data_IF_080463793921
#
_entry.id   IF_080463793921
#
_cell.length_a   1.000
_cell.length_b   1.000
_cell.length_c   1.000
_cell.angle_alpha   90.00
_cell.angle_beta   90.00
_cell.angle_gamma   90.00
#
_symmetry.space_group_name_H-M   'P 1'
#
loop_
_entity.id
_entity.type
_entity.pdbx_description
1 polymer ?
#
# COMPACT_ATOMS: atom_id res chain seq x y z
N UNK A 1 -8.41 -13.53 -7.20
CA UNK A 1 -9.17 -12.28 -7.24
C UNK A 1 -10.74 -11.88 -6.56
N UNK A 2 -11.30 -11.13 -6.63
CA UNK A 2 -12.82 -10.84 -5.76
C UNK A 2 -13.26 -9.80 -7.08
N UNK A 3 -14.72 -9.91 -7.39
CA UNK A 3 -15.27 -8.66 -8.20
C UNK A 3 -16.44 -8.22 -7.49
N UNK A 4 -16.30 -6.73 -7.81
CA UNK A 4 -17.45 -5.52 -7.26
C UNK A 4 -17.96 -4.97 -8.24
N UNK A 5 -19.06 -5.67 -8.51
CA UNK A 5 -19.48 -5.27 -10.25
C UNK A 5 -18.40 -5.42 -11.39
N UNK A 6 -18.53 -4.38 -12.27
CA UNK A 6 -17.54 -4.26 -13.07
C UNK A 6 -16.32 -4.05 -13.12
N UNK A 7 -15.97 -4.69 -12.17
CA UNK A 7 -14.50 -4.71 -11.29
C UNK A 7 -13.89 -5.65 -10.99
N UNK A 8 -12.78 -6.22 -11.29
CA UNK A 8 -11.67 -7.46 -10.65
C UNK A 8 -10.66 -6.66 -10.00
N UNK A 9 -10.46 -7.44 -8.51
CA UNK A 9 -9.86 -6.85 -8.18
C UNK A 9 -8.50 -7.61 -7.89
N UNK A 10 -7.10 -7.35 -8.44
CA UNK A 10 -6.22 -8.32 -8.24
C UNK A 10 -5.31 -8.31 -7.14
N UNK A 11 -4.75 -9.12 -6.47
CA UNK A 11 -3.36 -8.70 -5.33
C UNK A 11 -2.43 -9.56 -5.55
N UNK A 12 -0.90 -9.10 -5.16
CA UNK A 12 0.12 -10.54 -4.99
C UNK A 12 0.56 -10.19 -3.61
N UNK A 13 1.34 -11.29 -3.23
CA UNK A 13 1.80 -11.36 -1.89
C UNK A 13 3.00 -11.37 -1.51
N UNK A 14 4.41 -10.92 -0.99
CA UNK A 14 5.54 -11.23 -0.84
C UNK A 14 5.71 -13.14 -0.72
N UNK A 15 7.00 -13.09 -0.55
CA UNK A 15 7.68 -14.61 -0.42
C UNK A 15 7.26 -14.88 1.34
N UNK A 16 6.46 -14.10 2.05
CA UNK A 16 6.61 -14.61 3.55
C UNK A 16 4.83 -14.34 3.81
N UNK A 17 3.94 -14.03 2.27
CA UNK A 17 2.54 -14.23 2.47
C UNK A 17 2.05 -12.53 2.51
N UNK A 18 2.89 -11.26 2.90
CA UNK A 18 2.36 -10.16 3.55
C UNK A 18 1.89 -9.47 1.72
N UNK A 19 0.96 -8.68 1.73
CA UNK A 19 0.41 -7.86 0.79
C UNK A 19 1.41 -7.18 -0.19
N UNK A 20 2.23 -7.41 -1.29
CA UNK A 20 2.70 -6.56 -1.82
C UNK A 20 2.72 -5.75 -3.16
N UNK A 21 1.41 -5.78 -3.60
CA UNK A 21 0.75 -5.17 -4.19
C UNK A 21 -0.94 -5.51 -4.65
N UNK A 22 -1.48 -4.28 -5.30
CA UNK A 22 -3.16 -4.36 -5.45
C UNK A 22 -3.40 -4.08 -6.76
N UNK A 23 -4.20 -4.04 -7.77
CA UNK A 23 -4.69 -3.51 -8.42
C UNK A 23 -6.27 -3.39 -8.86
N UNK A 24 -7.34 -2.68 -8.93
CA UNK A 24 -8.72 -3.14 -10.06
C UNK A 24 -8.25 -3.02 -11.82
N UNK A 25 -9.06 -3.67 -12.13
CA UNK A 25 -9.17 -3.77 -13.71
C UNK A 25 -10.90 -3.89 -13.92
N UNK A 26 -10.95 -3.55 -15.37
CA UNK A 26 -12.52 -3.89 -15.81
C UNK A 26 -12.59 -5.28 -16.35
N UNK A 27 -10.90 -5.97 -16.83
CA UNK A 27 -10.74 -7.18 -17.24
C UNK A 27 -11.39 -8.22 -16.51
N UNK A 28 -12.39 -9.32 -17.00
CA UNK A 28 -12.46 -10.67 -16.20
C UNK A 28 -11.83 -11.42 -15.87
N UNK A 29 -11.89 -12.19 -15.07
CA UNK A 29 -11.67 -12.98 -14.11
C UNK A 29 -10.69 -13.67 -15.05
N UNK A 30 -11.04 -14.70 -16.08
CA UNK A 30 -10.68 -15.46 -16.95
C UNK A 30 -9.62 -14.96 -18.13
N UNK A 31 -10.12 -13.53 -18.62
CA UNK A 31 -8.82 -13.08 -19.24
C UNK A 31 -7.89 -12.92 -18.40
N UNK A 32 -7.41 -12.45 -16.75
CA UNK A 32 -6.42 -12.27 -15.91
C UNK A 32 -5.70 -13.63 -16.02
N UNK A 33 -6.87 -14.73 -15.50
CA UNK A 33 -5.45 -16.05 -15.87
C UNK A 33 -4.98 -16.04 -16.86
N UNK A 34 -5.41 -15.74 -18.24
CA UNK A 34 -4.51 -15.79 -19.30
C UNK A 34 -3.18 -15.21 -19.63
N UNK A 35 -3.63 -13.33 -19.23
CA UNK A 35 -2.15 -12.72 -18.86
C UNK A 35 -1.40 -13.04 -17.60
N UNK A 36 -1.53 -13.33 -17.09
CA UNK A 36 -0.96 -13.44 -15.62
C UNK A 36 0.36 -14.52 -15.52
N UNK A 37 1.23 -13.95 -16.50
CA UNK A 37 2.48 -15.05 -16.78
C UNK A 37 3.11 -14.74 -15.38
N UNK A 38 3.72 -16.08 -15.07
CA UNK A 38 4.47 -15.60 -13.74
C UNK A 38 5.83 -15.37 -14.29
N UNK A 39 6.52 -15.39 -15.34
CA UNK A 39 7.95 -14.35 -16.17
C UNK A 39 7.60 -13.10 -16.20
N UNK A 40 6.42 -12.51 -16.24
CA UNK A 40 6.23 -10.88 -15.89
C UNK A 40 6.34 -10.65 -14.50
N UNK A 41 7.05 -9.99 -14.06
CA UNK A 41 7.34 -9.12 -12.90
C UNK A 41 6.05 -7.95 -12.69
N UNK A 42 5.36 -8.58 -11.55
CA UNK A 42 4.05 -8.00 -11.15
C UNK A 42 3.55 -6.66 -11.44
N UNK A 43 4.75 -5.79 -10.59
CA UNK A 43 4.98 -4.52 -10.84
C UNK A 43 4.16 -3.71 -12.50
N UNK A 44 4.53 -4.76 -13.50
CA UNK A 44 4.20 -4.41 -14.95
C UNK A 44 2.47 -4.11 -15.28
N UNK A 45 2.29 -4.88 -14.50
CA UNK A 45 0.45 -5.11 -14.32
C UNK A 45 0.21 -4.32 -13.58
N UNK A 46 0.80 -4.01 -12.20
CA UNK A 46 0.17 -2.88 -11.08
C UNK A 46 0.16 -1.35 -11.55
N UNK A 47 1.11 -1.13 -12.33
CA UNK A 47 1.38 0.14 -12.91
C UNK A 47 0.62 0.45 -14.38
N UNK A 48 0.19 -0.39 -14.81
CA UNK A 48 -0.20 -0.29 -16.20
C UNK A 48 -1.05 0.93 -16.30
N UNK A 49 -0.70 1.34 -17.37
CA UNK A 49 -2.08 2.93 -17.59
C UNK A 49 -3.78 2.52 -17.76
N UNK A 50 -3.82 1.60 -17.33
CA UNK A 50 -5.37 0.68 -17.83
C UNK A 50 -5.83 0.90 -16.42
N UNK A 51 -4.97 0.40 -15.62
CA UNK A 51 -5.13 0.22 -14.16
C UNK A 51 -4.96 1.46 -13.39
N UNK A 52 -6.05 2.17 -13.60
CA UNK A 52 -6.16 3.95 -12.31
C UNK A 52 -6.81 3.58 -10.96
N UNK A 53 -6.82 2.63 -10.65
CA UNK A 53 -6.58 1.66 -9.09
C UNK A 53 -5.81 0.93 -8.93
N UNK A 54 -4.25 1.25 -8.34
CA UNK A 54 -3.30 0.53 -8.22
C UNK A 54 -2.65 1.19 -6.83
N UNK A 55 -2.10 0.07 -6.41
CA UNK A 55 -1.68 0.34 -5.17
C UNK A 55 -0.32 -0.69 -4.80
N UNK A 56 0.77 -0.70 -4.40
CA UNK A 56 1.81 -1.31 -3.93
C UNK A 56 2.42 -0.73 -2.34
N UNK A 57 3.25 -2.05 -2.00
CA UNK A 57 3.28 -1.83 -0.67
C UNK A 57 5.11 -2.44 -0.45
N UNK A 58 5.94 -1.24 0.37
CA UNK A 58 7.08 -1.40 0.53
C UNK A 58 7.18 -2.08 2.28
N UNK A 59 7.54 -3.23 2.90
CA UNK A 59 8.10 -3.32 4.15
C UNK A 59 10.30 -3.68 3.92
N UNK A 60 9.99 -2.83 5.52
CA UNK A 60 11.71 -2.52 5.79
C UNK A 60 11.96 -3.96 6.37
N UNK A 61 13.57 -4.15 6.78
CA UNK A 61 14.15 -5.51 7.39
C UNK A 61 13.60 -6.06 8.48
N UNK A 62 12.58 -5.35 8.93
CA UNK A 62 12.34 -5.68 10.25
C UNK A 62 10.46 -6.10 10.01
N UNK A 63 10.46 -6.21 8.74
CA UNK A 63 9.05 -6.86 8.29
C UNK A 63 7.78 -5.59 8.47
N UNK A 64 7.84 -4.28 8.72
CA UNK A 64 7.02 -3.56 9.33
C UNK A 64 6.54 -2.30 7.65
N UNK A 65 5.57 -2.18 7.38
CA UNK A 65 5.01 -1.38 6.45
C UNK A 65 5.60 0.06 5.91
N UNK A 66 6.98 0.04 5.65
CA UNK A 66 8.00 1.64 5.30
C UNK A 66 7.20 1.99 4.11
N UNK A 67 6.42 1.90 2.88
CA UNK A 67 6.26 2.42 1.97
C UNK A 67 4.82 2.33 1.45
N UNK A 68 3.84 2.79 1.03
CA UNK A 68 2.61 2.42 0.40
C UNK A 68 2.50 3.54 -1.11
N UNK A 69 2.90 3.02 -2.26
CA UNK A 69 2.72 4.01 -3.54
C UNK A 69 1.18 3.79 -3.80
N UNK A 70 0.45 4.40 -4.01
CA UNK A 70 -1.10 4.83 -4.43
C UNK A 70 -1.20 5.62 -5.28
N UNK A 71 -1.88 5.05 -6.83
CA UNK A 71 -1.93 5.80 -7.76
C UNK A 71 -2.56 6.79 -8.13
N UNK A 72 -3.49 7.08 -6.92
CA UNK A 72 -4.44 8.47 -6.70
C UNK A 72 -4.15 9.04 -5.77
N UNK A 73 -3.71 8.28 -4.43
CA UNK A 73 -3.69 9.47 -3.36
C UNK A 73 -1.81 9.59 -3.06
N UNK A 74 -1.27 9.30 -4.11
CA UNK A 74 0.54 9.29 -4.15
C UNK A 74 0.71 8.05 -3.23
N UNK A 75 2.16 8.74 -2.85
CA UNK A 75 3.45 7.33 -2.15
C UNK A 75 2.94 8.39 -0.56
N UNK A 76 2.96 7.52 0.58
CA UNK A 76 2.86 7.33 1.89
C UNK A 76 4.44 6.77 2.42
N UNK A 77 4.95 7.20 3.56
CA UNK A 77 6.12 6.41 3.82
C UNK A 77 5.94 6.43 5.77
N UNK A 78 6.01 5.20 5.91
CA UNK A 78 5.81 5.00 7.48
C UNK A 78 7.52 4.69 7.72
N UNK A 79 7.60 5.28 9.75
CA UNK A 79 8.39 5.06 10.14
C UNK A 79 8.03 4.61 11.75
N UNK A 80 9.14 3.67 11.95
CA UNK A 80 8.91 3.03 13.46
C UNK A 80 9.65 3.25 14.39
N UNK A 81 9.54 3.60 15.82
CA UNK A 81 10.29 3.59 17.07
C UNK A 81 10.42 1.83 17.20
N UNK A 82 12.04 1.73 18.07
CA UNK A 82 12.03 0.59 18.39
C UNK A 82 11.19 -0.28 18.65
N UNK A 83 10.42 0.55 20.00
CA UNK A 83 9.56 -0.68 20.39
C UNK A 83 8.25 -0.88 19.16
N UNK A 84 8.13 -0.93 18.04
CA UNK A 84 7.27 -1.59 17.36
C UNK A 84 6.21 -0.43 16.91
N UNK A 85 5.71 1.06 17.37
CA UNK A 85 5.10 1.64 17.13
C UNK A 85 5.32 3.02 16.22
N UNK A 86 4.27 3.43 15.73
CA UNK A 86 4.23 4.42 14.63
C UNK A 86 4.85 5.54 14.98
N UNK A 87 6.01 5.99 14.30
CA UNK A 87 6.50 7.05 14.64
C UNK A 87 6.34 8.26 14.14
N UNK A 88 5.84 8.11 12.46
CA UNK A 88 5.79 8.83 11.45
C UNK A 88 5.10 8.64 10.19
N UNK A 89 4.05 9.50 9.79
CA UNK A 89 3.68 8.76 8.20
C UNK A 89 3.83 10.05 7.46
N UNK A 90 4.31 9.85 6.58
CA UNK A 90 4.26 11.25 5.39
C UNK A 90 4.34 10.91 4.01
N UNK A 91 2.77 11.69 4.28
CA UNK A 91 2.31 11.60 2.87
C UNK A 91 3.54 12.36 1.50
N UNK A 92 3.67 12.16 0.83
CA UNK A 92 4.55 12.62 -0.17
C UNK A 92 4.13 13.99 -0.68
N UNK A 93 2.76 14.00 -1.13
CA UNK A 93 1.89 14.59 -2.30
C UNK A 93 0.93 16.25 -0.85
N UNK A 94 1.28 16.44 0.29
CA UNK A 94 0.98 16.32 1.46
C UNK A 94 2.77 17.65 1.82
N UNK A 95 2.68 18.83 1.86
CA UNK A 95 4.19 18.70 2.36
C UNK A 95 3.93 19.31 4.20
N UNK A 96 3.24 18.55 4.48
CA UNK A 96 3.14 17.78 6.06
C UNK A 96 3.35 17.19 6.29
N UNK A 97 3.85 16.36 6.46
CA UNK A 97 4.35 14.90 7.73
C UNK A 97 3.34 14.90 9.08
N UNK A 98 2.49 13.72 9.13
CA UNK A 98 1.95 13.47 10.11
C UNK A 98 3.01 12.69 11.57
N UNK A 99 3.12 13.46 12.21
CA UNK A 99 3.91 12.29 13.13
C UNK A 99 2.96 11.98 14.66
N UNK A 100 3.37 10.99 15.28
CA UNK A 100 2.64 10.07 15.70
C UNK A 100 2.97 9.98 17.18
N UNK A 101 2.60 10.70 18.54
CA UNK A 101 3.26 10.21 19.36
C UNK A 101 2.31 9.40 20.44
N UNK A 102 2.83 8.45 21.52
CA UNK A 102 2.10 7.39 22.21
C UNK A 102 2.86 7.66 23.66
N UNK A 103 1.88 7.65 24.82
CA UNK A 103 2.06 7.62 26.10
C UNK A 103 2.69 5.87 26.37
N UNK A 104 2.94 5.98 27.48
CA UNK A 104 3.90 4.53 28.22
C UNK A 104 2.63 3.23 27.84
N UNK A 105 1.14 4.13 27.97
CA UNK A 105 0.55 2.66 27.77
C UNK A 105 -0.07 2.44 26.78
N UNK A 106 0.53 2.92 25.42
CA UNK A 106 0.42 2.98 23.99
C UNK A 106 -0.98 4.05 23.31
N UNK A 107 -1.75 4.59 24.26
CA UNK A 107 -2.52 5.21 23.80
C UNK A 107 -1.99 6.11 22.44
N UNK A 108 -2.58 7.11 21.59
CA UNK A 108 -2.13 7.70 20.65
C UNK A 108 -2.53 9.38 21.46
N UNK A 109 -1.05 9.78 21.43
CA UNK A 109 -1.58 11.48 21.86
C UNK A 109 -1.62 11.81 20.65
N UNK A 110 -2.63 12.26 20.51
CA UNK A 110 -3.33 13.34 19.18
C UNK A 110 -2.82 14.80 19.85
N UNK A 111 -2.05 15.32 18.94
CA UNK A 111 -2.07 16.57 18.82
C UNK A 111 -2.79 17.21 17.88
N UNK A 112 -3.45 17.75 18.13
CA UNK A 112 -4.53 18.31 17.08
C UNK A 112 -3.68 19.74 16.97
N UNK A 113 -3.47 19.50 15.15
CA UNK A 113 -3.20 20.91 14.92
C UNK A 113 -4.48 21.93 15.00
N UNK A 114 -4.12 22.67 16.14
CA UNK A 114 -4.83 23.99 15.93
C UNK A 114 -4.45 24.66 15.41
N UNK A 115 -5.21 25.24 14.56
CA UNK A 115 -4.97 26.57 13.28
C UNK A 115 -4.46 27.68 14.11
#
# INVERSE_FOLDING_TARGET
>A
YRTQGKLTSCFGYDAVGRKAWQYATTLPAEKLSQIQNPLIKPERYVEHAYNSIHRRYEYDLAGKLSRTLDKLRGEVSYEYEANGRLLEQNPKKRFEGEAFRYDAAGNRLNFNTSR
#
